data_IF_897642200602
#
_entry.id   IF_897642200602
#
_cell.length_a   1.000
_cell.length_b   1.000
_cell.length_c   1.000
_cell.angle_alpha   90.00
_cell.angle_beta   90.00
_cell.angle_gamma   90.00
#
_symmetry.space_group_name_H-M   'P 1'
#
loop_
_entity.id
_entity.type
_entity.pdbx_description
1 polymer ?
#
# COMPACT_ATOMS: atom_id res chain seq x y z
N UNK A 1 5.83 18.29 -0.20
CA UNK A 1 6.54 17.98 0.42
C UNK A 1 6.19 17.63 2.29
N UNK A 2 5.17 18.89 2.84
CA UNK A 2 4.33 19.17 3.71
C UNK A 2 3.59 18.42 3.95
N UNK A 3 3.01 17.07 3.38
CA UNK A 3 2.26 16.25 3.42
C UNK A 3 2.75 15.28 3.45
N UNK A 4 4.03 14.83 3.34
CA UNK A 4 4.95 13.58 3.38
C UNK A 4 5.29 13.38 4.71
N UNK A 5 6.26 14.53 5.33
CA UNK A 5 6.51 14.93 6.82
C UNK A 5 5.54 14.82 7.33
N UNK A 6 4.39 15.47 7.30
CA UNK A 6 2.95 15.33 8.29
C UNK A 6 2.73 13.70 8.27
N UNK A 7 2.52 12.62 7.38
CA UNK A 7 2.20 11.25 7.20
C UNK A 7 2.91 10.45 8.25
N UNK A 8 4.72 10.83 7.78
CA UNK A 8 5.39 10.12 8.94
C UNK A 8 5.86 10.48 9.86
N UNK A 9 5.04 11.99 10.65
CA UNK A 9 4.84 12.43 11.87
C UNK A 9 3.84 11.33 12.78
N UNK A 10 2.51 11.64 11.50
CA UNK A 10 1.31 10.40 12.50
C UNK A 10 1.62 9.16 12.45
N UNK A 11 2.72 8.53 11.88
CA UNK A 11 3.18 7.01 11.67
C UNK A 11 3.77 7.07 12.94
N UNK A 12 4.56 7.92 13.34
CA UNK A 12 5.73 7.48 14.45
C UNK A 12 4.77 8.05 15.66
N UNK A 13 3.89 9.03 15.80
CA UNK A 13 3.26 8.96 17.17
C UNK A 13 2.24 8.25 17.44
N UNK A 14 1.65 7.72 16.61
CA UNK A 14 0.65 6.45 16.43
C UNK A 14 1.11 5.15 16.99
N UNK A 15 2.40 5.04 16.08
CA UNK A 15 3.48 3.57 17.17
C UNK A 15 3.57 3.84 18.16
N UNK A 16 4.45 4.89 18.59
CA UNK A 16 5.34 5.23 20.10
C UNK A 16 3.87 5.31 21.14
N UNK A 17 2.58 5.78 20.73
CA UNK A 17 1.37 5.62 21.80
C UNK A 17 0.85 4.22 21.62
N UNK A 18 0.95 3.25 20.78
CA UNK A 18 0.84 1.97 21.12
C UNK A 18 1.76 1.33 21.81
N UNK A 19 2.94 1.65 21.67
CA UNK A 19 4.16 0.83 22.36
C UNK A 19 4.05 1.07 23.75
N UNK A 20 3.36 2.62 24.13
CA UNK A 20 3.49 3.03 25.37
C UNK A 20 2.28 2.52 26.09
N UNK A 21 1.23 2.25 25.47
CA UNK A 21 -0.56 1.21 26.43
C UNK A 21 0.48 -0.32 25.86
N UNK A 22 1.26 -0.32 25.14
CA UNK A 22 0.80 -2.06 24.68
C UNK A 22 2.24 -2.29 26.44
N UNK A 23 3.09 -1.60 26.95
CA UNK A 23 4.30 -1.48 28.06
C UNK A 23 2.53 -1.80 29.55
N UNK A 24 1.90 -0.77 29.60
CA UNK A 24 1.06 -0.60 30.56
C UNK A 24 -0.31 -1.72 30.61
N UNK A 25 -0.71 -1.80 29.22
CA UNK A 25 -1.89 -2.82 29.54
C UNK A 25 -1.60 -3.59 28.35
N UNK A 26 -0.97 -4.99 28.73
CA UNK A 26 -0.84 -5.44 27.20
C UNK A 26 -1.92 -6.31 26.64
N UNK A 27 -3.13 -5.88 26.94
CA UNK A 27 -4.19 -6.49 26.21
C UNK A 27 -5.09 -6.28 24.98
N UNK A 28 -4.96 -7.01 24.06
CA UNK A 28 -5.68 -6.45 22.67
C UNK A 28 -5.90 -5.62 22.25
N UNK A 29 -7.08 -5.46 23.06
CA UNK A 29 -8.53 -4.56 22.92
C UNK A 29 -8.00 -3.03 23.36
N UNK A 30 -7.49 -2.97 24.39
CA UNK A 30 -6.75 -1.52 24.43
C UNK A 30 -5.71 -1.12 23.70
N UNK A 31 -4.78 -2.21 22.94
CA UNK A 31 -4.00 -1.74 21.68
C UNK A 31 -4.51 -1.12 20.46
N UNK A 32 -6.00 -1.72 20.56
CA UNK A 32 -6.24 -1.57 19.28
C UNK A 32 -6.81 -0.35 19.43
N UNK A 33 -8.25 -0.32 20.22
CA UNK A 33 -8.28 1.02 20.81
C UNK A 33 -7.42 2.32 20.55
N UNK A 34 -6.36 2.26 21.30
CA UNK A 34 -5.14 3.53 21.21
C UNK A 34 -4.55 3.82 20.27
N UNK A 35 -4.30 2.91 18.75
CA UNK A 35 -4.01 2.72 17.71
C UNK A 35 -4.84 3.81 17.06
N UNK A 36 -6.14 3.17 17.37
CA UNK A 36 -7.69 4.01 16.67
C UNK A 36 -7.42 5.33 17.07
N UNK A 37 -7.73 5.52 18.55
CA UNK A 37 -8.18 7.09 18.73
C UNK A 37 -6.28 8.05 18.96
N UNK A 38 -5.19 7.39 18.90
CA UNK A 38 -4.07 7.91 18.35
C UNK A 38 -4.40 8.92 17.07
N UNK A 39 -4.61 7.68 15.85
CA UNK A 39 -4.77 7.91 14.69
C UNK A 39 -5.49 9.15 14.39
N UNK A 40 -6.85 8.94 15.13
CA UNK A 40 -7.77 10.00 14.97
C UNK A 40 -8.00 11.15 15.48
N UNK A 41 -7.01 11.61 16.66
CA UNK A 41 -6.40 12.80 17.03
C UNK A 41 -5.72 13.33 15.95
N UNK A 42 -4.84 12.47 15.45
CA UNK A 42 -3.66 13.09 14.71
C UNK A 42 -3.92 13.47 13.60
N UNK A 43 -5.00 12.64 12.94
CA UNK A 43 -5.68 13.25 11.64
C UNK A 43 -6.84 14.33 11.68
N UNK A 44 -7.51 14.54 12.87
CA UNK A 44 -7.89 15.71 13.11
C UNK A 44 -7.12 17.09 13.55
N UNK A 45 -6.09 16.65 14.18
CA UNK A 45 -5.19 18.31 14.43
C UNK A 45 -4.74 18.23 13.26
N UNK A 46 -4.42 17.71 12.06
CA UNK A 46 -3.60 17.49 10.56
C UNK A 46 -4.88 17.97 9.99
N UNK A 47 -5.69 17.82 10.02
CA UNK A 47 -7.31 18.69 8.73
C UNK A 47 -6.83 20.11 9.67
N UNK A 48 -7.18 20.18 10.91
CA UNK A 48 -7.53 21.52 11.35
C UNK A 48 -6.38 22.74 10.99
N UNK A 49 -5.05 22.13 10.55
CA UNK A 49 -4.24 22.74 10.59
C UNK A 49 -3.84 22.97 9.00
N UNK A 50 -4.84 22.19 8.31
CA UNK A 50 -4.79 22.24 6.46
C UNK A 50 -5.63 23.26 6.61
N UNK A 51 -7.03 23.53 6.80
CA UNK A 51 -8.15 23.94 6.85
C UNK A 51 -7.24 25.94 6.91
N UNK A 52 -6.76 25.74 8.41
CA UNK A 52 -6.21 27.22 8.03
C UNK A 52 -5.14 27.79 7.05
N UNK A 53 -4.16 26.43 7.14
CA UNK A 53 -3.20 26.93 6.05
C UNK A 53 -3.24 27.26 4.52
N UNK A 54 -4.66 26.29 4.62
CA UNK A 54 -5.17 26.48 2.77
C UNK A 54 -6.45 26.59 2.86
N UNK A 55 -7.64 27.58 2.97
CA UNK A 55 -8.88 27.46 3.16
C UNK A 55 -9.43 27.17 1.46
N UNK A 56 -10.14 26.42 2.17
CA UNK A 56 -10.93 26.05 0.90
C UNK A 56 -11.75 26.95 -0.11
N UNK A 57 -10.96 27.41 -1.53
CA UNK A 57 -11.42 28.18 -2.38
C UNK A 57 -12.98 27.65 -2.68
N UNK A 58 -14.30 28.00 -2.64
CA UNK A 58 -15.51 27.43 -2.85
C UNK A 58 -15.87 28.03 -4.77
N UNK A 59 -14.89 28.54 -5.59
CA UNK A 59 -15.42 29.23 -6.28
C UNK A 59 -15.95 27.88 -8.09
N UNK A 60 -15.13 26.67 -7.56
CA UNK A 60 -15.21 26.17 -9.13
C UNK A 60 -16.17 24.84 -8.78
N UNK A 61 -17.96 24.90 -8.73
CA UNK A 61 -18.42 23.73 -8.81
C UNK A 61 -18.66 22.98 -10.34
N UNK A 62 -18.02 21.82 -10.05
CA UNK A 62 -18.32 20.78 -11.27
C UNK A 62 -19.32 19.78 -10.90
N UNK A 63 -20.35 19.94 -11.49
CA UNK A 63 -21.73 19.77 -11.43
C UNK A 63 -21.57 17.91 -12.01
N UNK A 64 -20.25 17.66 -12.34
CA UNK A 64 -20.18 16.11 -12.73
C UNK A 64 -19.14 15.45 -11.55
N UNK A 65 -18.60 16.47 -10.58
CA UNK A 65 -17.65 15.81 -9.55
C UNK A 65 -18.20 14.90 -8.27
N UNK A 66 -19.59 14.86 -7.98
CA UNK A 66 -20.22 14.28 -7.16
C UNK A 66 -20.35 12.80 -7.93
N UNK A 67 -21.35 12.38 -9.00
CA UNK A 67 -21.73 11.49 -9.51
C UNK A 67 -19.93 10.61 -9.76
N UNK A 68 -19.12 11.43 -10.41
CA UNK A 68 -17.61 10.97 -10.61
C UNK A 68 -16.90 10.44 -8.83
N UNK A 69 -16.98 10.89 -7.74
CA UNK A 69 -16.93 10.76 -6.86
C UNK A 69 -17.42 9.35 -6.09
N UNK A 70 -18.94 9.68 -6.40
CA UNK A 70 -19.76 8.24 -6.19
C UNK A 70 -18.86 7.01 -7.06
N UNK A 71 -18.95 6.75 -7.90
CA UNK A 71 -18.27 5.81 -8.65
C UNK A 71 -17.16 5.59 -8.21
N UNK A 72 -16.10 6.27 -7.97
CA UNK A 72 -14.87 6.22 -7.53
C UNK A 72 -14.66 5.63 -6.16
N UNK A 73 -15.42 5.91 -5.04
CA UNK A 73 -16.08 5.75 -4.09
C UNK A 73 -16.25 3.88 -3.87
N UNK A 74 -16.98 3.94 -4.57
CA UNK A 74 -17.82 2.21 -5.10
C UNK A 74 -17.16 1.40 -5.56
N UNK A 75 -16.17 1.88 -6.53
CA UNK A 75 -14.97 1.21 -7.13
C UNK A 75 -13.83 1.28 -6.23
N UNK A 76 -13.65 1.78 -5.32
CA UNK A 76 -12.05 1.66 -4.66
C UNK A 76 -12.93 0.52 -3.73
N UNK A 77 -14.41 0.58 -2.71
CA UNK A 77 -14.65 -0.32 -1.67
C UNK A 77 -14.82 -1.67 -1.97
N UNK A 78 -15.31 -2.06 -3.37
CA UNK A 78 -14.89 -3.46 -4.36
C UNK A 78 -13.49 -3.19 -4.19
N UNK A 79 -12.41 -2.61 -4.71
CA UNK A 79 -11.23 -3.11 -4.58
C UNK A 79 -10.64 -3.41 -3.18
N UNK A 80 -11.36 -2.80 -2.19
CA UNK A 80 -10.65 -2.55 -0.66
C UNK A 80 -11.02 -4.27 -0.66
N UNK A 81 -12.38 -5.08 -0.85
CA UNK A 81 -12.74 -6.32 -0.51
C UNK A 81 -11.84 -7.14 -1.22
N UNK A 82 -11.91 -6.88 -2.20
CA UNK A 82 -11.14 -8.05 -3.37
C UNK A 82 -9.59 -7.97 -2.93
N UNK A 83 -8.77 -7.25 -2.42
CA UNK A 83 -7.74 -6.80 -1.62
C UNK A 83 -7.59 -7.75 -0.38
N UNK A 84 -8.63 -8.32 0.25
CA UNK A 84 -8.48 -8.96 1.24
C UNK A 84 -9.11 -10.61 0.88
N UNK A 85 -9.79 -10.73 0.01
CA UNK A 85 -10.33 -11.74 -0.24
C UNK A 85 -9.87 -13.25 -0.15
N UNK A 86 -8.08 -12.81 -0.39
CA UNK A 86 -7.36 -13.78 -0.10
C UNK A 86 -7.37 -14.47 1.55
N UNK A 87 -7.27 -13.18 2.24
CA UNK A 87 -7.45 -13.23 3.78
C UNK A 87 -8.97 -14.09 4.40
N UNK A 88 -9.95 -13.82 3.39
CA UNK A 88 -10.97 -14.37 3.80
C UNK A 88 -11.44 -15.73 3.66
N UNK A 89 -9.89 -16.27 2.12
CA UNK A 89 -10.70 -17.71 2.03
C UNK A 89 -9.56 -18.54 2.92
N UNK A 90 -8.65 -17.83 2.92
CA UNK A 90 -7.21 -18.70 3.72
C UNK A 90 -8.15 -18.81 5.45
N UNK A 91 -8.15 -17.92 5.81
CA UNK A 91 -9.31 -17.82 6.95
C UNK A 91 -10.33 -18.94 7.07
N UNK A 92 -11.00 -18.96 6.32
CA UNK A 92 -12.38 -19.75 5.92
C UNK A 92 -12.17 -21.36 5.75
N UNK A 93 -11.28 -21.46 5.08
CA UNK A 93 -10.78 -22.98 4.26
C UNK A 93 -9.78 -23.70 5.75
N UNK A 94 -8.95 -22.51 6.65
CA UNK A 94 -7.54 -23.37 6.77
C UNK A 94 -7.65 -22.81 8.23
N UNK A 95 -8.40 -21.54 8.70
CA UNK A 95 -8.58 -21.63 10.07
C UNK A 95 -7.34 -20.45 10.48
N UNK A 96 -7.54 -19.71 12.18
CA UNK A 96 -6.91 -18.71 12.06
C UNK A 96 -5.33 -18.66 12.29
N UNK A 97 -4.69 -19.75 12.84
CA UNK A 97 -3.53 -20.40 12.93
C UNK A 97 -3.12 -20.36 11.27
N UNK A 98 -3.53 -20.94 10.22
CA UNK A 98 -3.36 -20.91 8.90
C UNK A 98 -2.99 -19.21 8.13
N UNK A 99 -4.08 -18.30 8.87
CA UNK A 99 -4.35 -16.93 8.40
C UNK A 99 -3.00 -15.85 8.86
N UNK A 100 -2.85 -16.57 10.07
CA UNK A 100 -2.01 -15.89 11.07
C UNK A 100 -0.45 -15.98 10.24
N UNK A 101 -0.27 -17.59 9.96
CA UNK A 101 1.20 -17.81 8.73
C UNK A 101 0.65 -17.05 7.84
N UNK A 102 -0.11 -17.44 6.93
CA UNK A 102 -0.27 -16.57 5.66
C UNK A 102 0.26 -15.33 5.64
N UNK A 103 -0.34 -14.43 6.57
CA UNK A 103 -0.31 -13.02 6.98
C UNK A 103 1.38 -12.90 7.06
N UNK A 104 2.16 -13.85 8.11
CA UNK A 104 3.49 -13.41 8.16
C UNK A 104 3.95 -13.58 7.13
N UNK A 105 4.10 -14.25 6.22
CA UNK A 105 4.81 -15.17 5.05
C UNK A 105 4.36 -13.56 3.81
N UNK A 106 3.37 -13.35 3.99
CA UNK A 106 3.45 -12.15 3.10
C UNK A 106 3.73 -10.70 3.12
N UNK A 107 3.86 -10.53 5.18
CA UNK A 107 4.48 -9.28 5.29
C UNK A 107 5.23 -8.38 4.48
N UNK A 108 6.37 -9.05 3.78
CA UNK A 108 7.49 -8.24 3.04
C UNK A 108 7.28 -8.68 2.02
N UNK A 109 6.86 -9.31 0.81
CA UNK A 109 6.62 -9.28 -0.04
C UNK A 109 5.53 -8.07 0.29
N UNK A 110 4.52 -7.77 1.03
CA UNK A 110 3.62 -6.93 0.36
C UNK A 110 4.07 -5.39 0.56
N UNK A 111 5.23 -5.23 1.55
CA UNK A 111 6.31 -3.92 1.90
C UNK A 111 6.81 -3.48 0.30
N UNK A 112 7.50 -4.48 -0.12
CA UNK A 112 8.37 -4.25 -1.14
C UNK A 112 7.50 -4.46 -2.53
N UNK A 113 6.01 -4.10 -2.90
CA UNK A 113 5.32 -3.99 -4.13
C UNK A 113 4.43 -2.28 -2.79
N UNK A 114 4.44 -2.07 -1.77
CA UNK A 114 4.04 -0.85 -1.64
C UNK A 114 5.23 -0.32 -1.71
N UNK A 115 6.83 -0.24 -1.90
CA UNK A 115 7.42 0.68 -2.18
C UNK A 115 7.18 0.90 -4.14
N UNK A 116 6.75 -0.34 -4.85
CA UNK A 116 6.86 0.03 -6.32
C UNK A 116 5.89 0.54 -6.62
N UNK A 117 4.52 0.81 -5.55
CA UNK A 117 3.09 1.48 -5.66
C UNK A 117 3.48 2.97 -5.61
N UNK A 118 4.53 2.94 -4.43
CA UNK A 118 5.05 4.51 -4.26
C UNK A 118 6.00 4.89 -5.51
N UNK A 119 6.68 4.71 -6.17
CA UNK A 119 7.15 5.00 -7.17
C UNK A 119 6.54 5.07 -8.65
N UNK A 120 5.28 4.44 -9.02
CA UNK A 120 4.01 4.49 -9.73
C UNK A 120 3.47 6.19 -9.42
N UNK A 121 2.99 6.75 -8.41
CA UNK A 121 2.64 7.80 -7.91
C UNK A 121 3.31 8.57 -8.09
N UNK A 122 4.45 8.43 -8.02
CA UNK A 122 5.49 9.85 -8.33
C UNK A 122 5.40 9.94 -9.92
N UNK A 123 5.58 8.58 -10.19
CA UNK A 123 5.66 8.82 -12.38
C UNK A 123 4.15 9.15 -12.62
N UNK A 124 3.12 9.12 -12.08
CA UNK A 124 1.88 9.62 -12.60
C UNK A 124 1.82 10.93 -13.33
N UNK A 125 1.78 11.78 -12.74
CA UNK A 125 2.24 13.27 -13.21
C UNK A 125 2.99 13.93 -14.45
N UNK A 126 3.71 12.74 -14.25
CA UNK A 126 4.61 12.69 -15.91
C UNK A 126 3.98 12.10 -17.15
N UNK A 127 2.91 11.15 -16.63
CA UNK A 127 1.85 10.28 -17.56
C UNK A 127 1.01 11.59 -18.37
N UNK A 128 0.78 12.48 -17.55
CA UNK A 128 -0.63 13.31 -17.30
C UNK A 128 -0.45 14.45 -18.73
N UNK A 129 1.18 14.50 -18.19
CA UNK A 129 1.77 15.97 -19.08
C UNK A 129 2.41 15.15 -20.25
N UNK A 130 2.90 13.98 -20.40
CA UNK A 130 3.85 13.79 -21.53
C UNK A 130 3.26 13.78 -22.86
N UNK A 131 4.02 13.72 -23.98
CA UNK A 131 3.53 13.37 -25.36
C UNK A 131 3.03 11.68 -25.05
N UNK A 132 2.45 11.15 -26.21
CA UNK A 132 1.81 9.80 -26.30
C UNK A 132 3.13 9.01 -26.77
N UNK A 133 4.07 9.11 -27.87
CA UNK A 133 4.65 8.83 -28.58
C UNK A 133 6.14 8.45 -27.70
N UNK A 134 6.30 9.83 -26.82
CA UNK A 134 7.78 9.48 -25.78
C UNK A 134 7.86 8.39 -25.05
N UNK A 135 6.27 8.56 -24.39
CA UNK A 135 6.11 7.83 -23.42
C UNK A 135 5.99 6.59 -23.57
N UNK A 136 5.69 6.20 -24.57
CA UNK A 136 5.18 4.86 -25.19
C UNK A 136 6.35 4.03 -24.99
N UNK A 137 7.62 4.58 -25.59
CA UNK A 137 9.04 4.32 -25.27
C UNK A 137 9.68 4.24 -24.53
N UNK A 138 9.87 5.15 -23.35
CA UNK A 138 10.50 5.38 -22.07
C UNK A 138 9.47 4.51 -21.30
N UNK A 139 7.98 4.52 -21.45
CA UNK A 139 7.48 2.92 -20.52
C UNK A 139 7.67 1.66 -20.77
N UNK A 140 7.72 0.96 -21.98
CA UNK A 140 8.37 -0.13 -22.36
C UNK A 140 9.78 -0.35 -21.47
N UNK A 141 10.63 0.56 -22.05
CA UNK A 141 12.40 -0.06 -21.48
C UNK A 141 12.03 0.55 -19.86
N UNK A 142 11.53 1.37 -19.08
CA UNK A 142 11.50 1.19 -17.92
C UNK A 142 10.18 0.13 -17.05
N UNK A 143 10.06 -0.45 -17.87
CA UNK A 143 8.63 -1.89 -17.51
C UNK A 143 9.90 -2.99 -17.17
N UNK A 144 10.91 -3.27 -18.22
CA UNK A 144 11.77 -4.05 -18.40
C UNK A 144 12.43 -4.16 -17.63
N UNK A 145 13.19 -2.61 -16.92
CA UNK A 145 13.83 -2.85 -16.02
C UNK A 145 13.35 -2.69 -14.96
N UNK A 146 12.28 -2.23 -14.82
CA UNK A 146 11.57 -2.45 -13.06
C UNK A 146 11.68 -3.97 -12.75
N UNK A 147 10.82 -4.79 -13.35
CA UNK A 147 10.72 -5.72 -14.26
C UNK A 147 11.97 -7.00 -13.51
N UNK A 148 12.72 -6.08 -14.11
CA UNK A 148 14.15 -6.98 -13.58
C UNK A 148 15.05 -6.43 -12.47
N UNK A 149 14.31 -5.66 -11.75
CA UNK A 149 14.97 -4.99 -10.47
C UNK A 149 14.09 -6.48 -9.74
N UNK A 150 12.86 -5.99 -9.55
CA UNK A 150 12.27 -6.84 -8.96
C UNK A 150 12.24 -8.24 -8.79
N UNK A 151 12.67 -9.27 -9.92
CA UNK A 151 13.14 -10.28 -9.84
C UNK A 151 14.48 -10.48 -9.39
N UNK A 152 15.67 -9.64 -9.88
CA UNK A 152 16.62 -9.36 -9.36
C UNK A 152 16.42 -9.44 -7.08
N UNK A 153 15.64 -8.51 -6.98
CA UNK A 153 15.57 -8.50 -5.72
C UNK A 153 14.55 -9.48 -5.00
N UNK A 154 13.93 -10.73 -5.85
CA UNK A 154 13.04 -11.84 -5.24
C UNK A 154 14.29 -12.76 -5.23
N UNK A 155 14.82 -13.25 -6.03
CA UNK A 155 16.17 -13.63 -6.30
C UNK A 155 16.93 -13.95 -4.79
N UNK A 156 17.79 -12.33 -4.48
CA UNK A 156 17.99 -11.64 -3.41
C UNK A 156 17.55 -12.04 -1.75
N UNK A 157 15.60 -11.68 -1.89
CA UNK A 157 15.18 -12.71 -0.73
C UNK A 157 15.03 -14.06 -0.85
N UNK A 158 15.03 -14.77 -2.12
CA UNK A 158 15.34 -16.18 -1.48
C UNK A 158 16.12 -16.45 -0.79
N UNK A 159 17.58 -15.72 -0.71
CA UNK A 159 19.09 -15.93 -0.04
C UNK A 159 19.17 -15.65 1.27
N UNK A 160 18.22 -14.24 1.64
CA UNK A 160 17.76 -13.86 2.76
C UNK A 160 16.83 -14.06 3.99
N UNK A 161 15.67 -14.80 3.15
CA UNK A 161 14.15 -15.35 3.93
C UNK A 161 14.38 -15.96 4.82
N UNK A 162 15.22 -17.26 4.97
CA UNK A 162 15.61 -17.80 5.89
C UNK A 162 16.48 -17.71 7.03
N UNK A 163 17.67 -16.73 6.94
CA UNK A 163 18.31 -16.33 7.91
C UNK A 163 17.58 -14.88 8.82
N UNK A 164 16.89 -14.23 7.76
CA UNK A 164 15.45 -13.64 8.10
C UNK A 164 14.28 -14.12 9.25
N UNK A 165 13.62 -14.81 9.17
CA UNK A 165 12.72 -15.86 9.73
C UNK A 165 13.44 -16.48 10.65
N UNK A 166 14.55 -17.26 10.68
CA UNK A 166 14.93 -17.32 12.09
C UNK A 166 15.47 -16.85 13.20
N UNK A 167 15.83 -15.07 12.70
CA UNK A 167 16.01 -14.34 13.87
C UNK A 167 14.72 -13.96 14.33
N UNK A 168 13.51 -13.26 13.32
CA UNK A 168 12.59 -12.08 13.33
C UNK A 168 11.16 -13.07 13.94
N UNK A 169 11.05 -14.34 13.49
CA UNK A 169 9.37 -15.28 13.19
C UNK A 169 10.38 -16.72 13.23
N UNK A 170 11.02 -17.02 14.50
CA UNK A 170 11.51 -18.59 14.28
C UNK A 170 10.30 -19.63 14.44
N UNK A 171 8.91 -19.07 14.83
CA UNK A 171 8.20 -20.12 14.90
C UNK A 171 7.19 -20.01 13.21
N UNK A 172 7.56 -19.83 12.96
CA UNK A 172 6.77 -19.03 11.48
C UNK A 172 8.32 -20.02 9.99
N UNK A 173 9.51 -20.16 10.43
CA UNK A 173 10.13 -20.87 9.53
C UNK A 173 9.94 -21.87 8.85
N UNK A 174 9.06 -22.89 9.12
CA UNK A 174 7.81 -23.50 7.76
C UNK A 174 7.03 -22.71 6.42
N UNK A 175 6.81 -21.41 7.13
CA UNK A 175 6.53 -20.53 6.37
C UNK A 175 7.46 -19.91 5.08
N UNK A 176 8.64 -19.96 4.98
CA UNK A 176 9.45 -19.07 4.21
C UNK A 176 9.32 -19.29 3.01
N UNK A 177 9.40 -20.94 2.49
CA UNK A 177 8.98 -21.12 0.97
C UNK A 177 7.15 -20.78 0.71
N UNK A 178 6.31 -20.28 1.49
CA UNK A 178 5.48 -19.47 0.59
C UNK A 178 5.54 -18.39 0.51
N UNK A 179 6.39 -17.69 1.56
CA UNK A 179 7.05 -16.32 1.65
C UNK A 179 7.86 -16.00 -0.22
N UNK A 180 8.88 -16.55 0.22
CA UNK A 180 9.27 -16.82 -1.63
C UNK A 180 8.52 -16.97 -2.75
N UNK A 181 7.49 -17.53 -2.85
CA UNK A 181 6.44 -17.50 -3.61
C UNK A 181 5.60 -16.47 -4.10
N UNK A 182 5.28 -16.03 -2.63
CA UNK A 182 4.69 -14.66 -2.61
C UNK A 182 5.44 -13.21 -3.09
N UNK A 183 6.72 -13.42 -2.81
CA UNK A 183 7.49 -12.57 -3.31
C UNK A 183 7.86 -12.57 -4.95
N UNK A 184 7.82 -13.44 -5.47
CA UNK A 184 7.81 -13.72 -6.95
C UNK A 184 6.84 -13.24 -7.63
N UNK A 185 5.42 -13.35 -6.73
CA UNK A 185 4.14 -12.84 -7.10
C UNK A 185 4.04 -11.46 -8.03
N UNK A 186 5.18 -10.81 -6.63
CA UNK A 186 4.72 -9.32 -6.58
C UNK A 186 5.80 -8.83 -7.86
N UNK A 187 6.64 -9.76 -8.47
CA UNK A 187 7.50 -9.14 -9.84
C UNK A 187 6.19 -8.71 -10.83
N UNK A 188 5.25 -9.10 -11.01
CA UNK A 188 3.77 -8.71 -11.77
C UNK A 188 3.52 -7.47 -11.67
N UNK A 189 3.58 -6.37 -10.43
CA UNK A 189 3.34 -5.03 -9.93
C UNK A 189 3.97 -4.33 -11.72
N UNK A 190 4.52 -4.37 -11.72
CA UNK A 190 5.30 -3.49 -12.97
C UNK A 190 4.20 -3.17 -14.07
N UNK A 191 2.94 -4.33 -14.27
CA UNK A 191 2.31 -3.63 -15.39
C UNK A 191 1.40 -3.13 -14.96
N UNK A 192 0.85 -2.61 -13.76
CA UNK A 192 0.21 -1.43 -13.09
C UNK A 192 0.61 -0.17 -13.83
N UNK A 193 2.00 0.04 -14.20
CA UNK A 193 2.23 1.20 -14.87
C UNK A 193 1.53 1.45 -16.41
N UNK A 194 0.79 0.28 -16.75
CA UNK A 194 0.43 0.31 -17.85
C UNK A 194 -1.16 0.81 -17.82
N UNK A 195 -1.75 0.19 -16.60
CA UNK A 195 -2.95 0.69 -16.46
C UNK A 195 -2.93 2.28 -15.98
N UNK A 196 -2.21 3.11 -15.05
CA UNK A 196 -2.09 3.78 -14.51
C UNK A 196 -1.70 4.96 -15.75
N UNK A 197 -1.15 4.56 -17.28
CA UNK A 197 -0.92 5.34 -18.11
C UNK A 197 -1.95 5.64 -18.69
N UNK A 198 -2.95 4.24 -19.11
CA UNK A 198 -4.33 4.56 -19.51
C UNK A 198 -4.92 5.23 -18.91
N UNK A 199 -5.07 5.39 -17.70
CA UNK A 199 -6.00 6.08 -16.90
C UNK A 199 -5.99 7.28 -16.96
N UNK A 200 -4.43 7.83 -16.72
CA UNK A 200 -3.95 9.23 -17.01
C UNK A 200 -4.59 9.94 -18.59
N UNK A 201 -4.12 9.10 -19.32
CA UNK A 201 -4.50 9.88 -20.43
C UNK A 201 -6.47 9.29 -20.86
N UNK A 202 -7.14 9.07 -19.81
CA UNK A 202 -8.67 9.19 -19.80
C UNK A 202 -9.03 8.40 -21.04
N UNK A 203 -8.02 7.41 -21.33
CA UNK A 203 -8.43 6.62 -23.14
C UNK A 203 -9.79 5.02 -22.82
N UNK A 204 -9.60 5.13 -21.03
CA UNK A 204 -10.44 3.79 -20.88
C UNK A 204 -12.04 4.50 -20.83
N UNK A 205 -12.76 3.99 -22.25
CA UNK A 205 -13.83 4.06 -22.12
C UNK A 205 -14.57 3.21 -21.19
N UNK A 206 -15.28 3.59 -20.21
CA UNK A 206 -16.24 3.25 -19.53
C UNK A 206 -17.27 2.59 -19.92
#
# INVERSE_FOLDING_TARGET
KYSSIHTGIVKIVSGLGVIFIAYIIPETIYLIAAFYITQTIVIFSQYKLLIKNFPPKNNLQDEGMVSYSRHTTFAGVFNMLLGQADKFIVYHFFGPISLASYWIASTIPQEVGRVVVTVLQVAYPKFVKGDHDTIKHVLSKKLVTLTGVLVFVSLLYTVLAYPFFHIFFPQYIGDVSKSIVLMFGFAIIPHMFVWQYYTAKRNIKV
#
